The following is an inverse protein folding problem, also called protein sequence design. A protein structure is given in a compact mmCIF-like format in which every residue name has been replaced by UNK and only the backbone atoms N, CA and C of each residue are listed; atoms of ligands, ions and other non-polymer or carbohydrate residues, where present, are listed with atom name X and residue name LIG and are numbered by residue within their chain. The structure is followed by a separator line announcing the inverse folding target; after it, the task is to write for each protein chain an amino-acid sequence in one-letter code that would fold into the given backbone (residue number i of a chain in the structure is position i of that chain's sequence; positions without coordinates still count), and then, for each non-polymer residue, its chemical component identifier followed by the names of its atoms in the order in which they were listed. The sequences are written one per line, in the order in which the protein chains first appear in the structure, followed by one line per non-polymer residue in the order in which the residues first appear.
data_IF_092663667573
#
_entry.id   IF_092663667573
#
_cell.length_a   1.000
_cell.length_b   1.000
_cell.length_c   1.000
_cell.angle_alpha   90.00
_cell.angle_beta   90.00
_cell.angle_gamma   90.00
#
_symmetry.space_group_name_H-M   'P 1'
#
loop_
_entity.id
_entity.type
_entity.pdbx_description
1 polymer ?
#
# COMPACT_ATOMS: atom_id res chain seq x y z
N UNK A 1 -15.20 19.80 10.22
CA UNK A 1 -13.96 19.46 8.74
C UNK A 1 -12.12 19.97 9.36
N UNK A 2 -12.19 21.09 10.02
CA UNK A 2 -10.48 21.67 9.66
C UNK A 2 -10.19 21.19 10.99
N UNK A 3 -11.06 21.30 12.46
CA UNK A 3 -10.56 20.94 13.57
C UNK A 3 -10.51 19.37 13.87
N UNK A 4 -11.53 18.21 12.54
CA UNK A 4 -11.62 17.08 12.31
C UNK A 4 -10.18 16.48 12.19
N UNK A 5 -9.92 16.81 10.86
CA UNK A 5 -8.12 17.34 10.49
C UNK A 5 -7.35 17.67 11.87
N UNK A 6 -7.44 18.27 12.13
CA UNK A 6 -6.44 18.93 13.34
C UNK A 6 -5.92 18.19 14.21
N UNK A 7 -6.93 17.60 15.12
CA UNK A 7 -7.60 16.71 15.83
C UNK A 7 -6.41 15.42 15.83
N UNK A 8 -6.83 15.02 14.86
CA UNK A 8 -6.27 13.30 14.12
C UNK A 8 -4.90 13.78 13.86
N UNK A 9 -4.67 14.68 13.12
CA UNK A 9 -2.94 14.66 12.90
C UNK A 9 -2.26 14.86 14.57
N UNK A 10 -3.15 15.84 15.22
CA UNK A 10 -2.95 15.76 16.72
C UNK A 10 -1.98 14.38 17.26
N UNK A 11 -2.58 13.63 16.69
CA UNK A 11 -2.88 12.46 17.86
C UNK A 11 -1.64 11.39 16.75
N UNK A 12 -1.54 12.13 15.26
CA UNK A 12 -0.83 11.12 14.60
C UNK A 12 1.03 11.53 14.88
N UNK A 13 0.82 12.90 15.44
CA UNK A 13 1.85 13.58 15.80
C UNK A 13 2.37 12.90 17.20
N UNK A 14 1.71 12.47 17.96
CA UNK A 14 1.87 12.19 19.48
C UNK A 14 2.36 10.93 19.52
N UNK A 15 1.67 10.15 18.55
CA UNK A 15 2.26 8.57 17.85
C UNK A 15 3.48 8.57 17.65
N UNK A 16 4.38 9.54 16.89
CA UNK A 16 5.18 9.99 15.85
C UNK A 16 6.23 10.28 17.06
N UNK A 17 6.03 10.96 17.97
CA UNK A 17 7.11 11.25 18.78
C UNK A 17 6.86 9.96 20.31
N UNK A 18 5.90 9.13 19.71
CA UNK A 18 6.44 7.96 20.95
C UNK A 18 7.26 7.26 20.18
N UNK A 19 6.76 6.98 18.89
CA UNK A 19 7.99 5.80 18.21
C UNK A 19 9.08 6.62 17.71
N UNK A 20 9.67 7.92 17.95
CA UNK A 20 10.96 8.63 18.07
C UNK A 20 11.76 8.15 19.47
N UNK A 21 10.89 8.05 20.25
CA UNK A 21 11.21 7.46 21.50
C UNK A 21 11.79 6.07 21.75
N UNK A 22 10.90 5.10 21.53
CA UNK A 22 11.36 3.56 21.10
C UNK A 22 12.16 3.69 20.25
N UNK A 23 12.55 4.64 18.93
CA UNK A 23 13.98 4.30 18.50
C UNK A 23 15.02 4.46 18.99
N UNK A 24 14.68 5.61 19.82
CA UNK A 24 16.12 6.23 20.83
C UNK A 24 16.19 5.42 21.83
N UNK A 25 15.27 4.45 22.44
CA UNK A 25 15.49 3.51 23.72
C UNK A 25 16.38 2.29 22.56
N UNK A 26 15.86 2.04 21.44
CA UNK A 26 16.50 0.66 20.79
C UNK A 26 17.89 1.16 20.20
N UNK A 27 18.31 2.17 19.85
CA UNK A 27 19.52 2.83 19.68
C UNK A 27 20.45 2.79 21.00
N UNK A 28 19.88 2.92 22.22
CA UNK A 28 20.65 2.43 22.82
C UNK A 28 21.24 1.15 23.71
N UNK A 29 22.57 1.42 23.60
CA UNK A 29 23.83 0.21 23.41
C UNK A 29 23.21 -0.37 24.90
N UNK A 30 22.93 -0.47 25.81
CA UNK A 30 22.44 -1.10 27.05
C UNK A 30 20.98 -2.36 26.67
N UNK A 31 20.20 -1.78 25.48
CA UNK A 31 18.98 -2.98 25.62
C UNK A 31 19.07 -4.20 24.68
N UNK A 32 18.78 -5.05 24.94
CA UNK A 32 19.00 -6.83 24.95
C UNK A 32 18.38 -6.35 23.33
N UNK A 33 18.62 -7.90 22.49
CA UNK A 33 17.88 -8.21 21.31
C UNK A 33 16.28 -8.60 21.54
N UNK A 34 15.91 -8.98 23.15
CA UNK A 34 14.74 -9.09 23.38
C UNK A 34 14.01 -7.99 23.38
N UNK A 35 14.53 -6.93 24.23
CA UNK A 35 13.90 -5.22 24.18
C UNK A 35 13.75 -5.05 22.85
N UNK A 36 14.86 -4.80 21.91
CA UNK A 36 14.29 -4.55 20.99
C UNK A 36 13.39 -5.40 20.25
N UNK A 37 13.23 -6.29 20.02
CA UNK A 37 11.65 -6.74 19.59
C UNK A 37 10.58 -6.32 19.80
N UNK A 38 10.92 -6.34 21.64
CA UNK A 38 9.63 -6.20 21.73
C UNK A 38 9.33 -3.99 21.78
N UNK A 39 10.23 -3.43 21.59
CA UNK A 39 9.91 -2.19 20.49
C UNK A 39 9.85 -2.04 19.60
N UNK A 40 10.12 -3.05 18.25
CA UNK A 40 9.78 -3.15 17.57
C UNK A 40 8.09 -3.39 17.01
N UNK A 41 7.92 -4.50 18.09
CA UNK A 41 6.53 -5.00 17.94
C UNK A 41 4.85 -3.53 18.76
N UNK A 42 5.81 -2.76 19.54
CA UNK A 42 5.23 -1.70 19.48
C UNK A 42 5.08 -0.49 18.56
N UNK A 43 6.41 -0.24 17.74
CA UNK A 43 6.82 0.56 16.48
C UNK A 43 5.37 -0.27 15.29
N UNK A 44 5.32 -1.21 15.33
CA UNK A 44 4.51 -1.74 14.26
C UNK A 44 3.24 -1.53 14.46
N UNK A 45 2.79 -1.68 15.81
CA UNK A 45 1.24 -1.14 16.14
C UNK A 45 0.94 0.18 16.02
N UNK A 46 2.37 0.93 16.70
CA UNK A 46 2.07 2.88 15.77
C UNK A 46 1.67 3.03 14.65
N UNK A 47 2.70 2.34 14.06
CA UNK A 47 2.48 2.64 12.27
C UNK A 47 0.89 2.18 11.86
N UNK A 48 0.46 0.83 12.19
CA UNK A 48 -0.91 0.15 12.15
C UNK A 48 -1.61 1.68 12.66
N UNK A 49 -1.95 1.68 13.95
CA UNK A 49 -2.48 3.08 14.32
C UNK A 49 -2.36 4.42 13.67
N UNK A 50 -1.52 4.75 13.08
CA UNK A 50 -1.19 5.90 12.03
C UNK A 50 -2.12 6.02 10.65
N UNK A 51 -1.88 4.41 9.99
CA UNK A 51 -2.88 3.89 9.01
C UNK A 51 -4.55 4.20 9.66
N UNK A 52 -4.66 3.51 10.59
CA UNK A 52 -5.83 3.73 11.30
C UNK A 52 -6.46 5.07 11.38
N UNK A 53 -5.61 6.06 11.76
CA UNK A 53 -6.27 7.33 12.17
C UNK A 53 -6.23 8.08 9.89
N UNK A 54 -5.08 7.81 9.22
CA UNK A 54 -5.15 7.88 8.16
C UNK A 54 -6.44 7.64 7.26
N UNK A 55 -6.74 6.31 7.64
CA UNK A 55 -7.43 5.74 6.67
C UNK A 55 -9.27 6.03 7.30
N UNK A 56 -9.56 6.46 8.25
CA UNK A 56 -10.56 6.55 9.42
C UNK A 56 -10.66 8.18 9.21
N UNK A 57 -10.28 8.84 9.25
CA UNK A 57 -10.50 10.31 9.63
C UNK A 57 -11.14 10.69 8.70
N UNK A 58 -12.68 11.12 9.04
CA UNK A 58 -13.56 11.56 7.71
C UNK A 58 -14.62 12.74 8.23
N UNK A 59 -15.11 13.55 7.44
CA UNK A 59 -15.95 14.62 7.80
C UNK A 59 -16.57 14.41 6.93
N UNK A 60 -18.36 14.03 7.06
CA UNK A 60 -19.70 13.95 6.06
C UNK A 60 -19.26 13.47 4.81
N UNK A 61 -18.43 11.96 5.82
CA UNK A 61 -18.59 10.89 4.65
C UNK A 61 -17.28 11.19 3.77
N UNK A 62 -16.04 11.84 3.53
CA UNK A 62 -15.55 12.37 3.03
C UNK A 62 -14.22 12.26 3.90
N UNK A 63 -13.44 11.34 3.40
CA UNK A 63 -11.87 11.40 3.95
C UNK A 63 -11.11 12.05 3.86
N UNK A 64 -10.28 12.18 4.98
CA UNK A 64 -9.54 13.53 4.90
C UNK A 64 -8.16 13.73 4.96
N UNK A 65 -7.63 12.37 5.59
CA UNK A 65 -6.11 12.47 5.85
C UNK A 65 -5.59 11.14 4.98
N UNK A 66 -6.48 10.14 4.20
CA UNK A 66 -6.05 8.84 3.45
C UNK A 66 -5.68 9.73 2.02
N UNK A 67 -5.33 10.90 1.80
CA UNK A 67 -5.43 11.34 0.48
C UNK A 67 -6.52 11.32 -0.77
N UNK A 68 -7.34 11.15 0.00
CA UNK A 68 -8.92 10.81 -0.58
C UNK A 68 -8.75 10.29 -1.91
N UNK A 69 -10.02 10.19 -2.76
CA UNK A 69 -10.34 9.82 -4.01
C UNK A 69 -10.40 10.77 -5.17
N UNK A 70 -8.98 11.69 -4.77
CA UNK A 70 -8.59 12.47 -5.95
C UNK A 70 -7.83 11.67 -7.32
N UNK A 71 -8.47 11.42 -7.86
CA UNK A 71 -7.78 11.15 -9.26
C UNK A 71 -6.55 11.44 -9.63
N UNK A 72 -5.38 11.02 -9.89
CA UNK A 72 -4.19 11.45 -10.38
C UNK A 72 -3.28 10.62 -10.45
N UNK A 73 -3.04 9.84 -11.46
CA UNK A 73 -1.84 8.95 -11.98
C UNK A 73 -0.80 8.19 -10.81
N UNK A 74 -1.33 7.27 -10.69
CA UNK A 74 0.23 6.06 -11.02
C UNK A 74 0.90 5.70 -9.63
N UNK A 75 0.62 6.20 -8.46
CA UNK A 75 1.61 5.51 -7.48
C UNK A 75 1.39 4.18 -6.82
N UNK A 76 1.99 3.35 -8.08
CA UNK A 76 2.25 2.05 -8.18
C UNK A 76 3.02 1.25 -6.48
N UNK A 77 2.66 0.58 -5.93
CA UNK A 77 3.20 -0.34 -4.47
C UNK A 77 4.40 -0.88 -5.57
N UNK A 78 5.37 -0.66 -4.48
CA UNK A 78 6.84 -1.69 -5.01
C UNK A 78 6.90 -2.98 -4.50
N UNK A 79 7.02 -4.00 -4.93
CA UNK A 79 7.80 -5.14 -4.01
C UNK A 79 9.29 -5.37 -4.88
N UNK A 80 10.03 -5.51 -3.54
CA UNK A 80 11.32 -5.56 -3.86
C UNK A 80 11.61 -7.29 -4.40
N UNK A 81 12.55 -7.35 -5.83
CA UNK A 81 12.62 -8.29 -5.48
C UNK A 81 13.94 -9.12 -5.35
N UNK A 82 14.56 -9.96 -5.55
CA UNK A 82 15.55 -10.65 -4.64
C UNK A 82 16.43 -10.61 -5.82
N UNK A 83 18.03 -10.25 -5.75
CA UNK A 83 18.65 -10.92 -6.51
C UNK A 83 19.36 -12.02 -6.75
N UNK A 84 18.96 -12.83 -8.03
CA UNK A 84 18.65 -14.07 -8.18
C UNK A 84 19.71 -14.38 -9.25
N UNK A 85 21.01 -14.96 -9.01
CA UNK A 85 22.12 -15.50 -9.88
C UNK A 85 21.93 -17.23 -10.13
N UNK A 86 21.38 -17.73 -11.26
CA UNK A 86 21.43 -18.94 -11.91
C UNK A 86 22.56 -18.97 -12.49
N UNK A 87 23.25 -20.13 -12.55
CA UNK A 87 24.37 -20.84 -12.72
C UNK A 87 24.26 -21.16 -14.33
N UNK A 88 24.93 -20.83 -15.63
CA UNK A 88 24.67 -20.39 -16.97
C UNK A 88 24.85 -22.29 -16.99
N UNK A 89 25.99 -22.97 -16.62
CA UNK A 89 25.64 -24.64 -16.66
C UNK A 89 26.01 -25.32 -15.36
N UNK A 90 25.94 -26.70 -15.65
CA UNK A 90 26.22 -27.39 -14.50
C UNK A 90 26.95 -27.48 -13.86
N UNK A 91 27.27 -27.82 -12.65
CA UNK A 91 28.84 -27.98 -11.79
C UNK A 91 29.82 -28.81 -12.47
N UNK A 92 30.72 -28.59 -12.40
CA UNK A 92 31.95 -29.54 -13.35
C UNK A 92 32.99 -29.90 -12.08
N UNK A 93 33.22 -30.67 -11.76
CA UNK A 93 34.51 -31.52 -10.78
C UNK A 93 35.82 -31.14 -10.96
N UNK A 94 35.72 -29.65 -10.04
CA UNK A 94 37.01 -28.80 -9.52
C UNK A 94 36.37 -28.28 -8.72
N UNK A 95 37.62 -27.34 -8.38
CA UNK A 95 37.87 -26.31 -7.10
C UNK A 95 37.34 -24.71 -7.28
N UNK A 96 36.61 -24.52 -6.66
CA UNK A 96 36.37 -22.73 -7.16
C UNK A 96 37.19 -22.28 -6.76
N UNK A 97 37.36 -20.97 -7.62
CA UNK A 97 38.90 -19.92 -7.58
C UNK A 97 38.15 -18.34 -7.21
N UNK A 98 37.05 -18.34 -7.19
CA UNK A 98 36.31 -17.20 -7.21
C UNK A 98 35.83 -16.15 -5.66
N UNK A 99 35.29 -15.49 -5.78
CA UNK A 99 34.74 -14.93 -4.32
C UNK A 99 33.28 -14.59 -4.61
N UNK A 100 32.40 -14.32 -4.00
CA UNK A 100 30.96 -14.38 -4.20
C UNK A 100 30.69 -13.00 -2.90
N UNK A 101 30.23 -11.81 -3.70
CA UNK A 101 29.85 -10.54 -2.99
C UNK A 101 28.41 -10.50 -3.00
N UNK A 102 27.65 -10.51 -1.89
CA UNK A 102 26.28 -10.12 -1.10
C UNK A 102 26.08 -9.39 -0.56
N UNK A 103 25.03 -8.45 -0.78
CA UNK A 103 24.94 -6.88 -0.04
C UNK A 103 26.01 -5.94 0.37
N UNK A 104 26.90 -6.26 -0.17
CA UNK A 104 28.69 -5.85 -0.25
C UNK A 104 29.42 -6.12 0.93
N UNK A 105 28.99 -7.74 1.52
CA UNK A 105 29.51 -8.80 2.25
C UNK A 105 29.92 -9.61 1.16
N UNK A 106 31.34 -9.35 0.73
CA UNK A 106 32.40 -10.49 0.12
C UNK A 106 32.92 -11.61 0.50
N UNK A 107 32.58 -12.83 0.06
CA UNK A 107 32.80 -14.38 0.80
C UNK A 107 34.04 -15.08 -0.13
N UNK A 108 35.34 -15.43 0.52
CA UNK A 108 36.20 -16.14 -0.16
C UNK A 108 35.25 -17.28 -0.31
N UNK A 109 35.14 -18.07 -1.17
CA UNK A 109 34.81 -19.35 -1.79
C UNK A 109 35.67 -19.88 -3.04
N UNK A 110 37.03 -19.61 -2.84
CA UNK A 110 38.14 -20.58 -3.20
C UNK A 110 38.23 -21.75 -2.43
N UNK A 111 38.78 -22.72 -3.22
CA UNK A 111 39.20 -24.17 -2.33
C UNK A 111 37.59 -24.83 -2.50
N UNK A 112 36.44 -24.46 -2.43
CA UNK A 112 35.04 -25.36 -2.75
C UNK A 112 35.16 -26.32 -3.46
N UNK A 113 35.19 -27.00 -3.55
CA UNK A 113 35.29 -28.76 -4.41
C UNK A 113 33.56 -29.30 -4.26
N UNK A 114 34.10 -29.01 -5.87
CA UNK A 114 32.67 -29.90 -6.40
C UNK A 114 33.21 -31.39 -6.70
N UNK A 115 32.84 -32.59 -6.45
CA UNK A 115 33.44 -33.82 -6.20
C UNK A 115 32.83 -34.66 -7.75
N UNK A 116 31.56 -34.64 -8.13
CA UNK A 116 31.06 -34.99 -9.28
C UNK A 116 30.02 -33.90 -10.00
N UNK A 117 30.10 -34.08 -11.29
CA UNK A 117 29.28 -33.04 -12.22
C UNK A 117 28.05 -33.36 -12.38
N UNK A 118 27.24 -33.69 -11.09
CA UNK A 118 26.17 -34.00 -11.07
C UNK A 118 24.83 -33.04 -10.45
N UNK A 119 24.19 -33.33 -10.06
CA UNK A 119 23.22 -33.13 -8.95
C UNK A 119 23.36 -33.42 -7.43
N UNK A 120 23.99 -34.47 -7.18
CA UNK A 120 24.53 -34.86 -6.11
C UNK A 120 25.97 -34.20 -5.37
N UNK A 121 26.84 -33.41 -6.66
CA UNK A 121 27.85 -32.59 -6.55
C UNK A 121 27.69 -31.15 -6.45
N UNK A 122 26.45 -31.18 -7.47
CA UNK A 122 26.01 -29.25 -6.80
C UNK A 122 25.33 -29.40 -5.19
N UNK A 123 25.10 -30.35 -4.40
CA UNK A 123 24.48 -30.34 -3.52
C UNK A 123 25.32 -30.08 -2.24
N UNK A 124 26.48 -30.90 -2.74
CA UNK A 124 27.39 -31.01 -1.85
C UNK A 124 28.00 -29.55 -1.45
N UNK A 125 28.30 -28.98 -3.04
CA UNK A 125 29.02 -27.67 -2.93
C UNK A 125 28.06 -26.74 -2.51
N UNK A 126 26.81 -26.33 -2.95
CA UNK A 126 25.50 -25.65 -2.08
C UNK A 126 25.98 -25.75 -0.18
N UNK A 127 26.12 -26.97 -0.23
CA UNK A 127 26.42 -27.05 1.56
C UNK A 127 27.60 -26.03 1.96
N UNK A 128 28.60 -26.30 1.84
CA UNK A 128 30.12 -25.93 1.66
C UNK A 128 30.34 -24.43 1.48
N UNK A 129 29.34 -24.19 0.35
CA UNK A 129 29.30 -22.47 0.19
C UNK A 129 28.38 -22.26 1.38
N UNK A 130 27.56 -22.24 1.60
CA UNK A 130 26.97 -21.85 2.72
C UNK A 130 27.16 -22.23 3.83
N UNK A 131 28.10 -22.64 3.81
CA UNK A 131 29.30 -22.60 5.40
C UNK A 131 30.30 -21.33 5.48
N UNK A 132 30.34 -21.18 4.57
CA UNK A 132 31.38 -19.77 4.14
C UNK A 132 31.03 -19.01 5.08
N UNK A 133 32.34 -18.04 5.68
CA UNK A 133 32.20 -17.29 6.49
C UNK A 133 33.16 -16.20 6.41
N UNK A 134 32.52 -14.97 6.25
CA UNK A 134 33.08 -13.47 6.20
C UNK A 134 32.82 -12.49 7.52
N UNK A 135 33.36 -11.78 8.03
CA UNK A 135 33.17 -10.81 9.10
C UNK A 135 32.71 -11.46 10.28
N UNK A 136 32.49 -12.95 10.28
CA UNK A 136 31.64 -13.27 11.62
C UNK A 136 29.87 -13.97 10.93
N UNK A 137 29.55 -13.37 9.88
CA UNK A 137 28.63 -14.01 9.23
C UNK A 137 28.55 -15.27 8.10
N UNK A 138 27.68 -16.08 8.34
CA UNK A 138 28.03 -17.20 6.82
C UNK A 138 27.15 -16.68 5.99
N UNK A 139 27.53 -17.51 4.75
CA UNK A 139 27.02 -17.34 3.32
C UNK A 139 25.30 -17.76 3.45
N UNK A 140 25.10 -18.72 3.90
CA UNK A 140 23.99 -19.03 4.04
C UNK A 140 22.83 -18.06 5.02
N UNK A 141 23.57 -17.50 5.64
CA UNK A 141 22.56 -16.34 6.41
C UNK A 141 22.01 -15.04 5.20
N UNK A 142 22.79 -14.76 3.84
CA UNK A 142 22.59 -13.61 3.29
C UNK A 142 21.92 -14.28 1.95
N UNK A 143 22.14 -15.65 1.53
CA UNK A 143 21.69 -16.19 0.27
C UNK A 143 21.14 -17.43 0.61
N UNK A 144 20.20 -18.08 -0.08
CA UNK A 144 19.56 -18.96 -0.61
C UNK A 144 20.39 -20.11 -1.65
N UNK A 145 21.04 -21.11 -1.47
CA UNK A 145 21.32 -21.70 -2.27
C UNK A 145 20.76 -23.25 -2.80
N UNK A 146 20.67 -23.39 -3.55
CA UNK A 146 19.69 -24.52 -4.03
C UNK A 146 19.91 -25.06 -5.42
N UNK A 147 19.23 -25.99 -5.75
CA UNK A 147 20.01 -26.97 -7.40
C UNK A 147 18.25 -26.55 -8.14
N UNK A 148 18.95 -27.08 -9.09
CA UNK A 148 17.33 -26.88 -10.51
C UNK A 148 17.25 -28.47 -10.40
N UNK A 149 18.10 -29.81 -9.71
CA UNK A 149 18.01 -30.90 -9.96
C UNK A 149 18.65 -31.56 -11.04
N UNK A 150 19.15 -30.30 -12.23
CA UNK A 150 20.05 -30.47 -12.94
C UNK A 150 21.57 -30.57 -12.99
N UNK A 151 21.91 -30.48 -11.53
CA UNK A 151 23.04 -29.80 -11.37
C UNK A 151 23.80 -28.23 -11.72
N UNK A 152 22.76 -27.74 -11.64
CA UNK A 152 22.60 -26.34 -11.77
C UNK A 152 22.54 -25.51 -10.40
N UNK A 153 23.52 -24.57 -9.69
CA UNK A 153 23.34 -23.42 -8.59
C UNK A 153 22.34 -22.64 -8.53
N UNK A 154 21.45 -22.45 -8.07
CA UNK A 154 20.64 -20.97 -7.97
C UNK A 154 20.92 -20.25 -6.42
N UNK A 155 21.73 -19.29 -6.62
CA UNK A 155 21.66 -18.09 -5.38
C UNK A 155 20.70 -17.45 -5.14
N UNK A 156 20.14 -17.15 -4.24
CA UNK A 156 19.08 -15.99 -4.08
C UNK A 156 18.90 -15.45 -3.04
N UNK A 157 19.52 -13.94 -3.07
CA UNK A 157 19.53 -13.07 -1.83
C UNK A 157 18.45 -13.12 -1.07
N UNK A 158 18.76 -12.98 0.48
CA UNK A 158 17.38 -13.19 0.95
C UNK A 158 17.14 -11.81 1.46
N UNK A 159 17.90 -10.87 1.07
CA UNK A 159 17.60 -9.74 1.18
C UNK A 159 16.95 -9.08 -0.45
N UNK A 160 15.73 -8.09 -0.58
CA UNK A 160 15.04 -7.90 -1.90
C UNK A 160 15.42 -5.96 -2.08
N UNK A 161 15.08 -5.98 -3.15
CA UNK A 161 14.95 -4.81 -3.78
C UNK A 161 16.35 -3.82 -4.41
N UNK A 162 16.57 -2.75 -4.09
CA UNK A 162 17.95 -2.00 -4.94
C UNK A 162 19.20 -2.61 -4.52
N UNK A 163 18.85 -2.35 -2.65
CA UNK A 163 20.07 -3.10 -1.58
C UNK A 163 20.03 -4.47 -2.08
N UNK A 164 19.75 -6.09 -2.57
CA UNK A 164 20.11 -6.64 -3.30
C UNK A 164 20.86 -7.11 -4.29
N UNK A 165 21.84 -7.56 -4.45
CA UNK A 165 22.81 -8.16 -5.07
C UNK A 165 23.86 -9.45 -5.13
N UNK A 166 23.74 -9.86 -5.60
CA UNK A 166 24.72 -10.72 -6.07
C UNK A 166 25.69 -10.46 -6.96
N UNK A 167 26.87 -10.87 -6.69
CA UNK A 167 27.99 -10.86 -7.45
C UNK A 167 29.70 -11.29 -7.29
N UNK A 168 29.77 -12.19 -8.33
CA UNK A 168 30.95 -13.13 -8.08
C UNK A 168 32.31 -12.41 -9.01
N UNK A 169 33.03 -12.48 -8.30
CA UNK A 169 34.63 -11.67 -8.89
C UNK A 169 34.96 -12.08 -10.08
N UNK A 170 34.83 -13.16 -10.49
CA UNK A 170 35.25 -13.72 -12.26
C UNK A 170 34.41 -15.15 -12.44
N UNK A 171 34.47 -15.68 -13.48
CA UNK A 171 33.73 -16.53 -13.94
C UNK A 171 34.40 -18.03 -13.39
N UNK A 172 33.43 -18.79 -12.49
CA UNK A 172 33.64 -19.88 -12.44
C UNK A 172 33.38 -21.20 -12.90
N UNK A 173 33.93 -22.18 -13.26
CA UNK A 173 33.79 -23.15 -14.18
C UNK A 173 33.18 -24.45 -12.73
N UNK A 174 33.76 -24.29 -11.92
CA UNK A 174 33.14 -24.98 -10.86
C UNK A 174 32.01 -25.20 -10.55
N UNK A 175 31.44 -24.11 -10.21
CA UNK A 175 29.76 -23.75 -9.89
C UNK A 175 29.07 -23.20 -10.79
N UNK A 176 29.59 -23.71 -12.20
CA UNK A 176 28.70 -23.16 -13.31
C UNK A 176 28.74 -21.79 -13.68
N UNK A 177 28.93 -20.42 -13.31
CA UNK A 177 29.27 -19.46 -13.23
C UNK A 177 29.98 -18.98 -14.77
N UNK A 178 29.27 -18.02 -15.28
CA UNK A 178 30.28 -17.27 -16.39
C UNK A 178 29.61 -15.66 -16.13
N UNK A 179 30.36 -14.59 -16.95
CA UNK A 179 30.14 -13.58 -17.25
C UNK A 179 28.64 -13.11 -17.17
N UNK A 180 27.68 -13.76 -18.11
CA UNK A 180 26.46 -13.68 -18.04
C UNK A 180 25.36 -13.93 -16.87
N UNK A 181 25.76 -14.41 -15.84
CA UNK A 181 25.36 -14.92 -14.69
C UNK A 181 25.99 -14.39 -13.86
N UNK A 182 26.77 -13.77 -13.93
CA UNK A 182 28.30 -13.24 -12.50
C UNK A 182 27.39 -12.17 -11.73
N UNK A 183 26.36 -11.46 -12.14
CA UNK A 183 26.15 -10.36 -11.29
C UNK A 183 23.66 -10.59 -11.43
N UNK A 184 23.90 -9.71 -10.34
CA UNK A 184 22.32 -9.63 -10.23
C UNK A 184 21.83 -8.58 -9.19
N UNK A 185 21.41 -7.86 -9.48
CA UNK A 185 20.83 -6.33 -8.32
C UNK A 185 19.14 -6.65 -8.38
N UNK A 186 18.78 -6.75 -7.49
CA UNK A 186 17.43 -6.95 -7.12
C UNK A 186 16.65 -5.43 -7.68
N UNK A 187 15.39 -5.81 -8.38
CA UNK A 187 15.36 -4.55 -9.32
C UNK A 187 13.85 -4.14 -8.15
N UNK A 188 13.03 -2.75 -7.89
CA UNK A 188 12.18 -2.18 -7.33
C UNK A 188 11.43 -2.72 -8.69
N UNK A 189 10.40 -3.48 -8.67
CA UNK A 189 9.16 -4.15 -9.66
C UNK A 189 7.75 -3.45 -8.32
N UNK A 190 7.02 -3.41 -9.47
CA UNK A 190 6.04 -2.36 -8.78
C UNK A 190 5.15 -4.12 -8.72
N UNK A 191 4.52 -4.06 -7.14
CA UNK A 191 3.33 -5.26 -7.32
C UNK A 191 2.53 -4.82 -8.00
N UNK A 192 1.88 -4.84 -9.17
CA UNK A 192 1.02 -4.94 -9.99
C UNK A 192 -0.02 -5.25 -8.64
N UNK A 193 -1.20 -4.90 -8.34
CA UNK A 193 -2.51 -5.37 -7.51
C UNK A 193 -2.77 -6.02 -8.42
N UNK A 194 -2.37 -7.45 -8.67
CA UNK A 194 -3.75 -8.53 -9.71
C UNK A 194 -4.78 -8.33 -9.50
N UNK A 195 -5.78 -7.65 -10.63
CA UNK A 195 -7.11 -8.09 -10.53
C UNK A 195 -8.25 -7.93 -11.74
N UNK A 196 -9.43 -8.03 -11.71
CA UNK A 196 -10.05 -7.71 -13.18
C UNK A 196 -10.99 -6.65 -12.87
N UNK A 197 -11.02 -5.89 -14.38
CA UNK A 197 -11.66 -5.09 -14.28
C UNK A 197 -12.50 -4.97 -15.56
N UNK A 198 -13.80 -4.45 -15.19
CA UNK A 198 -14.92 -4.70 -15.88
C UNK A 198 -14.48 -4.27 -17.40
N UNK A 199 -14.96 -4.67 -18.93
CA UNK A 199 -14.55 -4.20 -19.71
C UNK A 199 -15.54 -2.93 -20.35
N UNK A 200 -16.62 -2.79 -19.83
CA UNK A 200 -17.85 -1.45 -19.94
C UNK A 200 -17.90 -0.50 -18.27
N UNK A 201 -18.16 0.55 -18.16
CA UNK A 201 -18.76 1.50 -16.98
C UNK A 201 -19.68 1.02 -17.00
N UNK A 202 -20.73 0.72 -15.63
CA UNK A 202 -21.82 0.44 -15.12
C UNK A 202 -22.45 1.25 -15.24
N UNK A 203 -22.62 1.90 -16.32
CA UNK A 203 -23.25 3.39 -17.07
C UNK A 203 -24.62 3.05 -18.54
N UNK A 204 -23.55 2.07 -19.04
CA UNK A 204 -24.68 1.49 -20.08
C UNK A 204 -26.19 1.36 -19.62
N UNK A 205 -26.48 0.60 -18.75
CA UNK A 205 -27.92 0.01 -18.44
C UNK A 205 -27.43 -0.13 -17.04
N UNK A 206 -29.19 -0.16 -16.34
CA UNK A 206 -29.29 -0.64 -14.93
C UNK A 206 -28.72 -2.18 -14.78
N UNK A 207 -28.03 -2.35 -13.17
CA UNK A 207 -27.53 -3.57 -13.15
C UNK A 207 -28.76 -4.28 -12.71
N UNK A 208 -29.15 -5.43 -12.77
CA UNK A 208 -29.90 -6.22 -12.22
C UNK A 208 -29.12 -7.93 -12.08
N UNK A 209 -29.45 -8.05 -10.57
CA UNK A 209 -28.94 -9.47 -10.19
C UNK A 209 -30.00 -10.62 -10.38
N UNK A 210 -30.13 -11.68 -10.64
CA UNK A 210 -30.94 -12.14 -10.06
C UNK A 210 -30.76 -13.21 -9.01
N UNK A 211 -31.93 -13.95 -8.30
CA UNK A 211 -31.46 -15.00 -7.36
C UNK A 211 -30.70 -16.15 -7.49
N UNK A 212 -30.55 -16.70 -8.77
CA UNK A 212 -30.10 -17.63 -9.03
C UNK A 212 -28.65 -17.13 -9.49
N UNK A 213 -28.02 -15.69 -9.70
CA UNK A 213 -26.79 -14.96 -10.34
C UNK A 213 -25.69 -15.78 -9.72
N UNK A 214 -24.30 -16.09 -9.96
CA UNK A 214 -23.53 -17.02 -9.46
C UNK A 214 -21.89 -16.46 -10.03
N UNK A 215 -21.05 -16.48 -9.35
CA UNK A 215 -19.57 -16.01 -10.16
C UNK A 215 -19.06 -17.29 -9.17
N UNK A 216 -18.24 -18.10 -10.48
CA UNK A 216 -16.88 -18.39 -9.93
C UNK A 216 -15.46 -17.92 -9.90
N UNK A 217 -14.99 -17.66 -8.78
CA UNK A 217 -14.01 -17.17 -8.27
C UNK A 217 -12.17 -18.11 -8.16
N UNK A 218 -11.48 -18.01 -9.42
CA UNK A 218 -10.37 -18.85 -9.48
C UNK A 218 -9.04 -17.94 -8.79
N UNK A 219 -8.18 -17.97 -7.35
CA UNK A 219 -7.01 -17.03 -7.09
C UNK A 219 -5.64 -17.94 -7.25
N UNK A 220 -5.17 -17.23 -8.04
CA UNK A 220 -3.73 -17.90 -8.63
C UNK A 220 -4.12 -19.96 -9.32
N UNK A 221 -3.48 -20.80 -8.43
CA UNK A 221 -3.72 -22.19 -8.92
C UNK A 221 -4.80 -22.68 -7.84
N UNK A 222 -5.83 -22.12 -7.23
CA UNK A 222 -6.58 -22.78 -6.15
C UNK A 222 -7.88 -23.00 -6.76
N UNK A 223 -8.75 -24.12 -6.04
CA UNK A 223 -10.42 -24.91 -6.74
C UNK A 223 -10.68 -23.45 -6.62
N UNK A 224 -11.88 -23.22 -7.70
CA UNK A 224 -12.95 -22.09 -7.83
C UNK A 224 -13.94 -22.13 -6.97
N UNK A 225 -13.75 -20.84 -6.30
CA UNK A 225 -15.21 -20.61 -5.10
C UNK A 225 -16.32 -20.02 -5.76
N UNK A 226 -17.50 -21.05 -5.50
CA UNK A 226 -18.60 -20.29 -6.32
C UNK A 226 -18.95 -19.21 -5.26
N UNK A 227 -19.64 -18.21 -5.61
CA UNK A 227 -20.20 -16.96 -5.01
C UNK A 227 -21.37 -16.53 -5.56
N UNK A 228 -22.42 -16.62 -4.71
CA UNK A 228 -23.82 -16.43 -5.26
C UNK A 228 -24.03 -14.78 -5.12
N UNK A 229 -24.40 -14.26 -5.97
CA UNK A 229 -24.68 -12.55 -5.88
C UNK A 229 -25.88 -11.56 -5.21
N UNK A 230 -26.64 -12.47 -5.02
CA UNK A 230 -27.81 -12.28 -4.63
C UNK A 230 -28.78 -13.29 -3.47
N UNK A 231 -28.57 -12.89 -2.36
CA UNK A 231 -29.55 -14.14 -1.48
C UNK A 231 -30.63 -13.55 -1.13
N UNK A 232 -31.14 -12.16 -1.26
CA UNK A 232 -32.35 -11.21 -1.39
C UNK A 232 -33.50 -12.52 -1.40
N UNK A 233 -33.76 -13.38 -2.34
CA UNK A 233 -35.08 -14.45 -2.51
C UNK A 233 -35.86 -13.57 -3.63
N UNK A 234 -35.31 -12.33 -3.73
CA UNK A 234 -35.82 -11.34 -4.97
C UNK A 234 -34.72 -11.02 -6.00
N UNK A 235 -34.60 -10.81 -7.21
CA UNK A 235 -34.25 -9.94 -7.90
C UNK A 235 -33.94 -8.68 -7.49
N UNK A 236 -32.45 -8.12 -7.59
CA UNK A 236 -32.67 -6.61 -7.05
C UNK A 236 -31.70 -5.88 -8.65
N UNK A 237 -32.63 -4.64 -8.46
CA UNK A 237 -32.13 -3.75 -9.66
C UNK A 237 -31.92 -2.60 -8.79
N UNK A 238 -30.11 -2.19 -9.41
CA UNK A 238 -29.26 -1.15 -9.07
C UNK A 238 -29.36 -0.02 -10.12
N UNK A 239 -29.81 1.25 -9.92
CA UNK A 239 -30.31 2.45 -10.49
C UNK A 239 -29.00 2.87 -11.25
N UNK A 240 -28.29 2.21 -11.99
CA UNK A 240 -27.10 2.65 -12.27
C UNK A 240 -26.41 4.42 -13.43
N UNK A 241 -28.47 3.95 -14.28
CA UNK A 241 -28.45 5.54 -14.93
C UNK A 241 -28.97 6.60 -14.42
N UNK A 242 -29.64 6.53 -13.21
CA UNK A 242 -30.10 7.64 -12.84
C UNK A 242 -29.81 8.91 -13.65
N UNK A 243 -30.61 10.20 -13.97
CA UNK A 243 -30.26 11.36 -13.92
C UNK A 243 -29.69 12.00 -13.24
N UNK A 244 -29.98 11.69 -12.11
CA UNK A 244 -29.22 12.19 -10.54
C UNK A 244 -27.95 11.62 -10.74
N UNK A 245 -26.58 12.13 -10.55
CA UNK A 245 -24.96 11.06 -10.95
C UNK A 245 -25.13 10.64 -9.69
N UNK A 246 -25.99 11.53 -8.17
CA UNK A 246 -25.17 11.10 -6.30
C UNK A 246 -26.07 10.05 -6.47
N UNK A 247 -27.48 9.39 -7.02
CA UNK A 247 -28.17 8.54 -6.88
C UNK A 247 -27.61 7.21 -7.93
N UNK A 248 -27.29 7.46 -8.73
CA UNK A 248 -26.77 6.54 -9.43
C UNK A 248 -25.05 6.07 -9.21
N UNK A 249 -24.59 6.77 -8.41
CA UNK A 249 -23.45 6.73 -7.87
C UNK A 249 -23.42 5.69 -6.35
N UNK A 250 -24.88 6.34 -5.15
CA UNK A 250 -25.09 5.50 -4.53
C UNK A 250 -25.61 4.21 -4.81
N UNK A 251 -26.13 4.21 -6.05
CA UNK A 251 -26.86 2.58 -6.75
C UNK A 251 -25.40 1.69 -7.05
N UNK A 252 -24.13 2.10 -7.19
CA UNK A 252 -23.06 1.38 -7.67
C UNK A 252 -22.61 1.13 -6.95
N UNK A 253 -22.21 1.80 -5.92
CA UNK A 253 -22.13 1.86 -4.15
C UNK A 253 -22.59 0.73 -3.52
N UNK A 254 -23.65 0.79 -3.73
CA UNK A 254 -24.63 -0.41 -3.05
C UNK A 254 -24.64 -1.57 -3.88
N UNK A 255 -24.34 -1.57 -4.67
CA UNK A 255 -23.99 -3.14 -5.81
C UNK A 255 -22.49 -3.26 -5.53
N UNK A 256 -21.61 -2.73 -5.14
CA UNK A 256 -20.44 -3.00 -4.53
C UNK A 256 -20.21 -3.41 -3.34
N UNK A 257 -21.42 -2.88 -2.29
CA UNK A 257 -21.42 -3.37 -1.00
C UNK A 257 -21.75 -4.73 -0.88
N UNK A 258 -23.20 -4.56 -1.66
CA UNK A 258 -23.51 -6.07 -1.53
C UNK A 258 -22.66 -7.20 -2.66
N UNK A 259 -21.85 -7.29 -3.55
CA UNK A 259 -21.02 -8.15 -3.76
C UNK A 259 -20.06 -8.33 -2.71
N UNK A 260 -19.36 -7.28 -1.78
CA UNK A 260 -18.46 -7.72 -1.08
C UNK A 260 -19.02 -8.66 0.16
N UNK A 261 -20.14 -8.15 0.33
CA UNK A 261 -21.09 -9.40 1.75
C UNK A 261 -21.04 -10.50 0.83
N UNK A 262 -21.70 -10.51 -0.25
CA UNK A 262 -22.00 -12.12 -0.99
C UNK A 262 -20.04 -12.84 -1.18
N UNK A 263 -19.36 -11.91 -1.24
CA UNK A 263 -17.68 -12.61 -1.49
C UNK A 263 -17.24 -13.22 0.39
N UNK A 264 -18.17 -12.37 0.84
CA UNK A 264 -17.39 -12.63 2.80
C UNK A 264 -18.36 -13.78 2.67
N UNK A 265 -19.39 -13.44 2.58
CA UNK A 265 -20.55 -14.93 2.75
C UNK A 265 -19.62 -16.22 2.45
N UNK A 266 -18.97 -15.92 1.05
CA UNK A 266 -18.27 -17.45 0.29
C UNK A 266 -16.95 -17.95 1.03
N UNK A 267 -17.16 -16.86 1.84
CA UNK A 267 -15.47 -17.04 2.69
C UNK A 267 -14.28 -16.45 1.88
N UNK A 268 -14.55 -15.79 0.70
CA UNK A 268 -13.66 -15.02 -0.14
C UNK A 268 -12.70 -13.44 -0.04
N UNK A 269 -13.22 -13.01 1.43
CA UNK A 269 -13.23 -11.54 1.74
C UNK A 269 -11.83 -11.50 2.06
N UNK A 270 -10.99 -12.60 2.22
CA UNK A 270 -9.59 -12.39 2.89
C UNK A 270 -8.60 -12.46 1.68
N UNK A 271 -9.32 -12.65 0.26
CA UNK A 271 -8.96 -13.13 -1.02
C UNK A 271 -9.14 -12.24 -2.11
N UNK A 272 -10.53 -11.72 -2.14
CA UNK A 272 -10.54 -11.00 -3.33
C UNK A 272 -11.60 -9.81 -2.77
N UNK A 273 -11.14 -8.76 -3.49
CA UNK A 273 -12.66 -7.48 -2.96
C UNK A 273 -13.28 -7.00 -4.31
N UNK A 274 -14.59 -6.45 -4.63
CA UNK A 274 -14.84 -5.69 -5.23
C UNK A 274 -14.84 -4.45 -4.87
N UNK A 275 -14.68 -3.41 -6.12
CA UNK A 275 -14.22 -2.23 -5.77
C UNK A 275 -14.98 -1.55 -7.39
N UNK A 276 -15.07 -0.38 -7.20
CA UNK A 276 -15.81 0.55 -8.73
C UNK A 276 -14.46 1.26 -8.86
N UNK A 277 -13.95 1.12 -10.37
CA UNK A 277 -12.83 1.97 -10.36
C UNK A 277 -13.31 3.61 -10.83
N UNK A 278 -12.20 4.18 -11.37
CA UNK A 278 -12.50 5.79 -11.49
C UNK A 278 -13.47 6.41 -12.83
N UNK A 279 -13.26 4.95 -13.72
CA UNK A 279 -14.25 5.16 -14.76
C UNK A 279 -15.89 4.96 -14.80
N UNK A 280 -16.14 4.03 -13.42
CA UNK A 280 -17.03 3.48 -13.29
C UNK A 280 -17.34 2.01 -13.59
N UNK A 281 -16.31 1.33 -14.00
CA UNK A 281 -15.72 0.00 -14.28
C UNK A 281 -15.89 -0.58 -12.70
N UNK A 282 -16.46 -1.70 -12.66
CA UNK A 282 -16.70 -2.73 -11.42
C UNK A 282 -15.37 -3.31 -11.56
N UNK A 283 -14.64 -3.47 -10.52
CA UNK A 283 -12.89 -4.21 -10.52
C UNK A 283 -13.10 -5.08 -9.33
N UNK A 284 -12.37 -6.21 -9.42
CA UNK A 284 -12.47 -7.50 -8.61
C UNK A 284 -10.99 -7.68 -8.49
N UNK A 285 -10.53 -7.38 -6.98
CA UNK A 285 -8.91 -7.03 -7.04
C UNK A 285 -8.55 -8.28 -5.71
N UNK A 286 -7.71 -8.51 -6.16
CA UNK A 286 -6.44 -9.66 -5.00
C UNK A 286 -6.09 -9.10 -3.75
N UNK A 287 -6.04 -9.42 -2.64
CA UNK A 287 -5.94 -9.23 -1.39
C UNK A 287 -4.43 -10.48 -1.33
N UNK A 288 -4.81 -11.18 -1.59
CA UNK A 288 -3.49 -12.51 -1.81
C UNK A 288 -1.91 -11.91 -2.83
N UNK A 289 -2.56 -10.99 -3.81
CA UNK A 289 -1.26 -10.72 -4.63
C UNK A 289 -1.44 -11.77 -5.66
N UNK A 290 -1.77 -12.79 -5.95
CA UNK A 290 -2.18 -14.13 -6.91
C UNK A 290 -3.27 -13.21 -7.78
N UNK A 291 -2.93 -13.89 -9.07
CA UNK A 291 -3.86 -13.60 -10.36
C UNK A 291 -5.38 -13.87 -9.83
N UNK A 292 -6.32 -13.53 -10.41
CA UNK A 292 -8.00 -13.89 -10.02
C UNK A 292 -8.13 -13.60 -11.59
N UNK A 293 -9.24 -15.10 -11.43
CA UNK A 293 -9.68 -15.30 -13.00
C UNK A 293 -11.41 -15.39 -11.95
N UNK A 294 -12.34 -14.96 -13.40
CA UNK A 294 -13.91 -15.05 -12.67
C UNK A 294 -14.48 -15.50 -13.79
N UNK A 295 -15.26 -16.73 -13.94
CA UNK A 295 -16.34 -16.83 -14.68
C UNK A 295 -17.96 -17.05 -14.30
N UNK A 296 -18.82 -16.95 -15.22
CA UNK A 296 -19.96 -17.31 -15.12
C UNK A 296 -20.39 -18.56 -14.13
N UNK A 297 -21.51 -18.83 -13.02
CA UNK A 297 -21.29 -19.60 -12.21
C UNK A 297 -22.83 -19.95 -13.02
N UNK A 298 -23.97 -19.66 -11.97
CA UNK A 298 -25.51 -19.97 -12.43
C UNK A 298 -25.63 -18.93 -13.09
N UNK A 299 -26.48 -18.36 -14.29
CA UNK A 299 -27.01 -17.40 -14.89
C UNK A 299 -26.12 -16.41 -16.16
N UNK A 300 -25.99 -15.51 -16.13
CA UNK A 300 -24.78 -14.93 -16.71
C UNK A 300 -24.92 -13.51 -16.29
N UNK A 301 -24.43 -13.02 -15.01
CA UNK A 301 -24.24 -11.47 -14.26
C UNK A 301 -22.71 -11.12 -14.60
N UNK A 302 -22.15 -11.71 -15.59
CA UNK A 302 -21.00 -10.90 -15.87
C UNK A 302 -21.10 -9.78 -17.17
N UNK A 303 -22.34 -10.19 -18.17
CA UNK A 303 -22.62 -9.10 -18.83
C UNK A 303 -23.07 -7.84 -18.50
N UNK A 304 -24.33 -8.75 -17.41
CA UNK A 304 -24.68 -6.90 -16.65
C UNK A 304 -23.66 -6.49 -15.45
N UNK A 305 -22.60 -6.97 -15.07
CA UNK A 305 -21.63 -6.27 -14.33
C UNK A 305 -20.18 -6.05 -15.25
N UNK A 306 -20.45 -5.37 -16.25
CA UNK A 306 -19.49 -4.31 -17.41
C UNK A 306 -18.86 -5.39 -18.64
N UNK A 307 -20.19 -6.26 -18.87
CA UNK A 307 -19.55 -7.12 -20.39
C UNK A 307 -18.48 -8.11 -20.73
N UNK A 308 -17.76 -8.46 -19.10
CA UNK A 308 -16.68 -8.73 -19.07
C UNK A 308 -15.66 -8.54 -18.40
N UNK A 309 -14.80 -8.98 -18.31
CA UNK A 309 -13.44 -8.80 -17.08
C UNK A 309 -12.13 -8.96 -17.82
N UNK A 310 -11.37 -8.14 -17.70
CA UNK A 310 -9.76 -8.07 -18.23
C UNK A 310 -9.24 -7.87 -17.00
N UNK A 311 -7.84 -8.97 -16.86
CA UNK A 311 -6.81 -8.56 -16.18
C UNK A 311 -5.93 -7.32 -16.42
N UNK A 312 -6.00 -6.94 -15.14
CA UNK A 312 -5.35 -5.44 -15.27
C UNK A 312 -4.39 -5.67 -13.95
N UNK A 313 -3.05 -5.46 -14.35
CA UNK A 313 -2.01 -5.35 -13.46
C UNK A 313 -1.94 -3.57 -12.94
N UNK A 314 -2.02 -3.69 -11.68
CA UNK A 314 -2.39 -2.00 -10.90
C UNK A 314 -3.94 -1.48 -11.13
N UNK A 315 -4.77 -3.07 -10.90
CA UNK A 315 -6.40 -1.93 -10.83
C UNK A 315 -6.11 -0.74 -9.89
N UNK A 316 -6.99 0.64 -10.19
CA UNK A 316 -6.78 1.63 -9.67
C UNK A 316 -8.12 1.60 -8.90
N UNK A 317 -7.44 1.31 -7.71
CA UNK A 317 -8.28 1.17 -6.22
C UNK A 317 -8.69 2.26 -5.56
N UNK A 318 -9.23 2.91 -5.76
CA UNK A 318 -9.98 3.70 -4.22
C UNK A 318 -9.37 3.53 -2.93
N UNK A 319 -7.84 4.03 -3.01
CA UNK A 319 -6.91 4.02 -1.33
C UNK A 319 -6.91 3.44 -0.97
N UNK A 320 -5.84 2.04 -0.77
CA UNK A 320 -5.80 1.75 0.13
C UNK A 320 -4.49 0.38 -0.08
N UNK A 321 -3.78 0.00 0.83
CA UNK A 321 -2.38 0.04 1.97
C UNK A 321 -1.41 1.14 0.93
N UNK A 322 -0.67 2.36 1.00
CA UNK A 322 0.34 2.05 0.61
C UNK A 322 0.87 3.42 -0.90
N UNK A 323 -0.36 3.14 -1.77
CA UNK A 323 -0.13 4.20 -2.57
C UNK A 323 -0.91 5.71 -2.27
N UNK A 324 0.45 6.59 -2.39
CA UNK A 324 0.20 7.93 -1.48
C UNK A 324 -0.71 8.30 -2.52
N UNK A 325 -1.80 9.19 -1.70
CA UNK A 325 -3.03 9.72 -2.71
C UNK A 325 -2.64 11.41 -2.83
N UNK A 326 -3.06 12.13 -3.75
CA UNK A 326 -3.18 13.47 -3.75
C UNK A 326 -3.52 14.43 -2.49
N UNK A 327 -4.08 14.15 -1.89
CA UNK A 327 -4.52 15.03 -0.73
C UNK A 327 -5.81 14.96 -0.85
N UNK A 328 -6.67 15.49 0.09
CA UNK A 328 -7.52 15.58 0.03
C UNK A 328 -7.84 17.47 -0.27
N UNK A 329 -8.61 18.14 -1.53
CA UNK A 329 -8.66 19.32 -1.90
C UNK A 329 -10.30 19.71 -1.77
N UNK A 330 -10.65 20.53 -1.28
CA UNK A 330 -11.70 21.27 -1.19
C UNK A 330 -11.42 23.38 -1.31
N UNK A 331 -12.56 23.57 -1.99
CA UNK A 331 -12.80 25.04 -1.78
C UNK A 331 -13.94 25.61 -0.83
N UNK A 332 -13.93 26.53 0.11
CA UNK A 332 -14.88 27.07 0.93
C UNK A 332 -15.72 28.36 0.37
N UNK A 333 -16.44 28.63 -0.12
CA UNK A 333 -17.15 30.02 -0.41
C UNK A 333 -17.30 30.76 0.66
N UNK A 334 -16.36 31.90 0.85
CA UNK A 334 -16.41 32.70 2.76
C UNK A 334 -16.79 33.97 2.24
N UNK A 335 -17.67 34.24 1.58
CA UNK A 335 -18.94 35.80 1.10
C UNK A 335 -19.07 35.65 0.53
N UNK A 336 -20.03 36.65 0.22
CA UNK A 336 -21.54 36.96 -0.14
C UNK A 336 -21.40 37.20 -1.70
N UNK A 337 -20.08 37.24 -2.53
CA UNK A 337 -19.88 38.00 -3.59
C UNK A 337 -18.72 36.91 -4.52
N UNK A 338 -19.15 36.55 -5.97
CA UNK A 338 -18.28 35.82 -6.73
C UNK A 338 -16.65 35.99 -6.43
N UNK A 339 -16.21 35.11 -6.23
CA UNK A 339 -14.30 35.31 -6.23
C UNK A 339 -14.01 35.38 -5.16
N UNK A 340 -14.98 35.16 -3.90
CA UNK A 340 -14.43 34.95 -2.45
C UNK A 340 -14.55 33.43 -1.82
N UNK A 341 -13.28 33.01 -2.27
CA UNK A 341 -12.71 31.40 -1.86
C UNK A 341 -11.92 31.53 -1.12
N UNK A 342 -11.55 30.40 -0.14
CA UNK A 342 -10.48 29.76 0.43
C UNK A 342 -10.49 28.52 0.30
N UNK A 343 -9.54 28.09 -0.52
CA UNK A 343 -8.89 26.67 -0.96
C UNK A 343 -8.30 26.25 0.22
N UNK A 344 -8.38 24.72 0.66
CA UNK A 344 -8.09 23.92 1.84
C UNK A 344 -7.09 22.75 0.93
N UNK A 345 -6.28 22.52 1.36
CA UNK A 345 -5.79 20.97 0.67
C UNK A 345 -5.23 20.65 2.02
N UNK A 346 -4.94 19.02 2.04
CA UNK A 346 -4.73 18.32 2.97
C UNK A 346 -3.91 17.32 2.89
N UNK A 347 -2.36 16.74 2.70
CA UNK A 347 -2.29 15.76 1.67
C UNK A 347 -1.99 14.62 2.56
N UNK A 348 -2.13 13.04 2.00
CA UNK A 348 -1.51 12.10 2.31
C UNK A 348 -1.09 11.82 3.70
N UNK A 349 -1.46 11.54 4.80
CA UNK A 349 -1.22 11.69 6.31
C UNK A 349 -1.07 10.09 6.76
N UNK A 350 -1.07 8.95 6.08
CA UNK A 350 -1.05 7.74 6.28
C UNK A 350 0.79 7.24 6.14
N UNK A 351 1.29 6.28 6.91
CA UNK A 351 2.35 5.68 7.50
C UNK A 351 3.63 5.74 6.07
N UNK A 352 2.59 5.23 4.70
CA UNK A 352 3.72 5.15 3.89
C UNK A 352 3.94 6.63 3.00
N UNK A 353 2.50 7.52 3.51
CA UNK A 353 2.82 8.72 2.58
C UNK A 353 4.23 9.73 3.43
N UNK A 354 4.06 9.70 4.20
CA UNK A 354 5.00 9.76 5.59
C UNK A 354 6.54 9.19 5.48
N UNK A 355 6.55 8.34 4.80
CA UNK A 355 7.61 7.86 4.67
C UNK A 355 8.37 6.62 5.87
N UNK A 356 6.98 6.33 7.08
CA UNK A 356 7.78 5.64 7.90
C UNK A 356 7.00 3.92 7.84
N UNK A 357 6.64 3.25 6.33
CA UNK A 357 6.74 2.28 5.89
C UNK A 357 7.18 2.18 4.66
N UNK A 358 7.94 1.07 4.40
CA UNK A 358 8.33 0.80 2.89
C UNK A 358 8.23 -0.30 2.47
N UNK A 359 8.93 -1.31 1.41
CA UNK A 359 9.02 -2.42 1.21
C UNK A 359 9.63 -3.11 2.56
N UNK A 360 8.86 -4.73 2.31
CA UNK A 360 10.18 -6.03 3.41
C UNK A 360 11.50 -6.00 2.24
N UNK A 361 12.22 -5.98 3.53
CA UNK A 361 13.62 -6.15 3.02
C UNK A 361 14.48 -4.90 2.90
N UNK A 362 13.58 -4.06 1.89
CA UNK A 362 14.12 -2.61 1.80
C UNK A 362 15.34 -2.22 2.81
N UNK A 363 16.36 -1.74 2.58
CA UNK A 363 17.09 -1.02 4.10
C UNK A 363 16.33 -0.09 4.79
N UNK A 364 16.36 0.02 6.14
CA UNK A 364 15.65 0.87 7.15
C UNK A 364 14.24 0.10 7.37
N UNK A 365 13.89 -0.72 6.77
CA UNK A 365 12.65 -1.61 6.97
C UNK A 365 12.47 -3.04 7.45
N UNK A 366 11.68 -3.30 7.98
CA UNK A 366 11.46 -4.84 8.57
C UNK A 366 11.55 -6.09 7.20
N UNK A 367 12.08 -6.72 7.75
CA UNK A 367 12.72 -7.97 6.56
C UNK A 367 10.86 -8.89 6.17
N UNK A 368 10.08 -8.35 6.69
CA UNK A 368 8.65 -8.88 6.24
C UNK A 368 7.98 -8.06 7.06
N UNK A 369 6.44 -8.06 6.16
CA UNK A 369 5.27 -7.30 6.20
C UNK A 369 4.93 -7.30 7.46
N UNK A 370 4.85 -6.30 8.45
CA UNK A 370 4.54 -6.63 9.81
C UNK A 370 3.70 -4.89 10.37
N UNK A 371 3.38 -4.52 9.57
CA UNK A 371 2.20 -3.41 9.80
C UNK A 371 0.63 -3.89 8.58
N UNK A 372 -0.32 -3.21 9.44
CA UNK A 372 -1.46 -3.11 9.06
C UNK A 372 -1.92 -1.64 8.41
N UNK A 373 -3.39 -2.02 7.99
CA UNK A 373 -3.77 -0.89 7.09
C UNK A 373 -4.55 0.23 8.18
N UNK A 374 -4.69 -0.88 9.53
CA UNK A 374 -5.32 -0.18 10.23
C UNK A 374 -6.87 -0.88 11.13
N UNK A 375 -7.53 -1.00 9.99
CA UNK A 375 -9.07 -1.21 9.38
C UNK A 375 -9.11 -2.50 9.30
N UNK A 376 -7.85 -3.50 9.12
CA UNK A 376 -7.93 -4.68 8.71
C UNK A 376 -6.62 -5.86 9.67
N UNK A 377 -6.73 -6.97 9.68
CA UNK A 377 -5.70 -7.57 10.10
C UNK A 377 -4.72 -7.89 9.10
N UNK A 378 -4.64 -7.71 8.03
CA UNK A 378 -3.56 -7.35 6.96
C UNK A 378 -2.22 -7.04 6.76
N UNK A 379 -1.43 -7.70 6.93
CA UNK A 379 0.11 -7.30 7.42
C UNK A 379 0.98 -6.85 5.59
N UNK A 380 0.40 -5.99 5.23
CA UNK A 380 0.84 -4.86 3.82
C UNK A 380 1.88 -4.14 3.72
N UNK A 381 2.37 -3.84 4.55
CA UNK A 381 3.21 -2.95 4.89
C UNK A 381 4.79 -2.98 5.63
N UNK A 382 5.60 -3.06 5.27
CA UNK A 382 7.21 -3.13 6.24
C UNK A 382 7.47 -1.76 7.39
N UNK A 383 7.59 -2.01 8.66
CA UNK A 383 7.63 -0.96 9.73
C UNK A 383 9.17 -0.68 9.42
N UNK A 384 9.52 0.57 9.94
CA UNK A 384 11.13 1.43 10.12
C UNK A 384 11.67 -0.15 11.05
N UNK A 385 12.71 -0.47 10.37
CA UNK A 385 13.62 -1.15 11.49
C UNK A 385 14.62 -0.70 12.45
N UNK A 386 14.05 -1.29 13.89
CA UNK A 386 14.81 -0.88 15.35
C UNK A 386 15.39 -2.27 15.31
N UNK A 387 15.38 -2.87 15.19
CA UNK A 387 15.40 -4.41 15.98
C UNK A 387 17.29 -4.50 16.12
N UNK A 388 17.87 -3.66 15.50
CA UNK A 388 19.59 -3.12 15.42
C UNK A 388 20.01 -1.70 15.78
N UNK A 389 20.66 -1.82 16.71
CA UNK A 389 21.30 -0.49 17.10
C UNK A 389 21.85 0.77 15.56
N UNK A 390 22.32 0.09 14.97
CA UNK A 390 22.17 1.17 13.77
C UNK A 390 21.27 1.18 12.96
N UNK A 391 20.15 0.31 12.50
CA UNK A 391 18.77 0.71 11.77
C UNK A 391 17.80 1.21 12.65
N UNK A 392 18.12 1.56 13.88
CA UNK A 392 17.65 2.28 15.54
C UNK A 392 17.47 3.87 14.83
N UNK A 393 19.22 4.02 14.45
CA UNK A 393 19.26 5.56 14.58
C UNK A 393 19.11 5.97 13.22
N UNK A 394 18.91 4.89 11.97
CA UNK A 394 18.49 5.55 11.01
C UNK A 394 17.32 6.27 10.66
N UNK A 395 16.53 5.19 11.46
CA UNK A 395 14.80 5.19 11.91
C UNK A 395 14.82 6.55 12.73
N UNK A 396 15.12 7.48 13.72
CA UNK A 396 14.99 8.39 14.41
C UNK A 396 15.17 9.52 12.88
N UNK A 397 16.22 9.34 11.92
CA UNK A 397 16.20 10.43 10.98
C UNK A 397 14.54 10.59 10.28
N UNK A 398 14.38 9.23 9.64
CA UNK A 398 13.17 8.93 9.30
C UNK A 398 11.89 9.62 9.97
N UNK A 399 11.61 9.33 11.16
CA UNK A 399 10.54 9.87 12.20
C UNK A 399 10.63 11.10 12.36
N UNK A 400 12.01 11.63 12.15
CA UNK A 400 12.15 13.40 12.55
C UNK A 400 11.57 13.96 11.26
N UNK A 401 12.07 13.53 10.00
CA UNK A 401 11.29 14.08 8.67
C UNK A 401 9.32 14.31 8.30
N UNK A 402 9.06 12.82 9.41
CA UNK A 402 7.62 12.80 8.94
C UNK A 402 7.18 13.17 10.27
N UNK A 403 7.57 13.56 11.28
CA UNK A 403 7.12 14.72 12.37
C UNK A 403 7.22 16.13 11.94
N UNK A 404 8.22 16.21 11.37
CA UNK A 404 8.38 17.71 10.16
C UNK A 404 7.07 18.44 9.56
N UNK A 405 6.94 16.94 8.40
CA UNK A 405 5.57 16.76 7.78
C UNK A 405 4.54 16.79 8.56
N UNK A 406 4.44 16.40 9.15
CA UNK A 406 2.89 16.43 10.09
C UNK A 406 2.35 17.76 10.83
N UNK A 407 4.00 18.55 11.27
CA UNK A 407 3.74 19.64 12.36
C UNK A 407 3.71 20.64 10.74
N UNK A 408 4.20 20.80 9.51
CA UNK A 408 3.81 21.66 8.11
C UNK A 408 2.46 21.78 8.00
N UNK A 409 1.97 20.02 8.17
CA UNK A 409 -0.11 20.13 8.05
C UNK A 409 -0.44 20.56 8.39
N UNK A 410 -0.08 20.92 10.36
CA UNK A 410 -1.15 21.54 11.39
C UNK A 410 -0.94 22.78 11.02
N UNK A 411 0.20 23.35 10.75
CA UNK A 411 0.46 24.63 10.63
C UNK A 411 -0.45 24.96 9.54
N UNK A 412 -0.38 24.70 8.60
CA UNK A 412 -1.09 24.89 7.31
C UNK A 412 -2.71 25.34 7.89
N UNK A 413 -3.64 23.71 8.56
CA UNK A 413 -4.70 24.06 9.06
C UNK A 413 -4.99 25.09 10.21
N UNK A 414 -3.57 25.50 10.89
CA UNK A 414 -4.06 26.56 11.89
C UNK A 414 -3.87 28.17 10.93
N UNK A 415 -3.48 28.32 9.97
CA UNK A 415 -2.91 29.74 9.35
C UNK A 415 -4.90 29.07 8.24
N UNK A 416 -5.28 28.26 7.74
CA UNK A 416 -6.74 28.41 7.60
C UNK A 416 -7.34 28.53 8.65
N UNK A 417 -7.60 27.92 9.38
CA UNK A 417 -8.51 28.42 10.78
C UNK A 417 -8.48 29.65 11.26
N UNK A 418 -7.24 30.59 11.67
CA UNK A 418 -7.18 32.07 11.76
C UNK A 418 -7.23 32.76 10.74
N UNK A 419 -7.54 32.36 9.52
CA UNK A 419 -8.49 33.04 8.44
C UNK A 419 -9.67 32.79 8.17
N UNK A 420 -10.21 32.00 8.35
CA UNK A 420 -11.53 31.63 8.57
C UNK A 420 -12.20 32.57 9.91
N UNK A 421 -11.79 32.49 10.93
CA UNK A 421 -12.03 33.15 12.13
C UNK A 421 -12.31 34.27 11.88
N UNK A 422 -11.11 35.47 11.68
CA UNK A 422 -11.39 36.45 10.69
C UNK A 422 -11.80 36.73 9.53
N UNK A 423 -12.09 36.21 8.65
CA UNK A 423 -13.52 36.20 8.11
C UNK A 423 -15.10 36.15 8.46
N UNK A 424 -15.27 35.13 9.12
CA UNK A 424 -16.48 34.74 9.52
C UNK A 424 -16.51 36.24 10.36
N UNK A 425 -15.65 36.81 11.34
CA UNK A 425 -15.91 38.30 12.01
C UNK A 425 -16.18 39.55 11.44
N UNK A 426 -15.54 39.35 10.05
CA UNK A 426 -15.31 40.54 9.31
C UNK A 426 -17.17 40.48 8.20
N UNK A 427 -17.40 38.76 8.11
CA UNK A 427 -18.54 38.28 7.34
C UNK A 427 -20.19 38.91 8.54
N UNK A 428 -19.66 38.84 9.51
CA UNK A 428 -20.27 38.90 10.93
C UNK A 428 -20.47 40.35 11.32
N UNK A 429 -20.10 41.32 11.15
CA UNK A 429 -19.54 42.56 11.40
C UNK A 429 -20.24 43.40 9.88
N UNK A 430 -20.29 42.70 8.53
CA UNK A 430 -21.02 43.57 7.49
C UNK A 430 -22.41 42.62 6.86
N UNK A 431 -22.70 41.90 7.82
CA UNK A 431 -23.95 41.07 8.17
C UNK A 431 -24.89 41.93 9.26
N UNK A 432 -24.21 42.69 10.04
CA UNK A 432 -24.82 43.35 10.97
C UNK A 432 -25.23 44.48 10.53
N UNK A 433 -24.04 45.23 9.42
CA UNK A 433 -24.39 46.74 9.03
C UNK A 433 -25.82 46.32 7.60
N UNK A 434 -25.28 45.29 7.30
CA UNK A 434 -26.57 44.77 6.34
C UNK A 434 -27.60 45.04 6.74
N UNK A 435 -28.44 44.69 7.77
CA UNK A 435 -29.11 44.25 8.68
C UNK A 435 -29.35 45.75 8.86
N UNK A 436 -28.81 46.18 9.56
CA UNK A 436 -29.28 47.65 9.91
C UNK A 436 -29.67 48.44 8.59
N UNK A 437 -28.75 48.22 7.94
CA UNK A 437 -29.22 49.04 6.54
C UNK A 437 -30.41 48.79 6.02
N UNK A 438 -30.35 47.36 5.89
CA UNK A 438 -31.99 47.07 5.48
C UNK A 438 -33.38 47.28 6.27
N UNK A 439 -33.34 47.83 7.89
CA UNK A 439 -33.60 47.97 8.59
C UNK A 439 -34.19 49.53 8.56
N UNK A 440 -33.51 50.20 8.09
CA UNK A 440 -33.59 51.83 7.82
C UNK A 440 -34.44 51.60 6.71
N UNK A 441 -33.79 51.14 5.93
CA UNK A 441 -34.59 51.01 4.50
C UNK A 441 -36.21 51.01 4.86
N UNK A 442 -36.14 49.75 5.31
CA UNK A 442 -37.49 49.24 5.12
C UNK A 442 -38.96 51.05 6.44
N UNK A 443 -37.71 50.98 7.61
CA UNK A 443 -38.33 52.20 8.33
C UNK A 443 -38.94 53.45 7.65
N UNK A 444 -37.98 53.32 6.27
CA UNK A 444 -37.90 54.87 5.42
C UNK A 444 -39.01 54.62 4.51
N UNK A 445 -39.08 53.04 3.72
CA UNK A 445 -40.54 53.04 2.84
C UNK A 445 -41.69 52.86 3.95
N UNK A 446 -41.82 52.27 4.62
CA UNK A 446 -42.62 52.36 5.96
C UNK A 446 -43.38 53.69 5.61
N UNK A 447 -42.36 55.00 6.30
CA UNK A 447 -42.71 56.63 6.55
C UNK A 447 -43.13 57.14 5.07
N UNK A 448 -42.91 56.44 3.92
CA UNK A 448 -43.30 56.84 2.69
C UNK A 448 -44.91 56.38 2.31
N UNK A 449 -45.11 55.14 3.19
CA UNK A 449 -46.13 54.59 3.11
C UNK A 449 -47.70 55.22 3.73
N UNK A 450 -47.31 55.32 4.94
CA UNK A 450 -47.95 56.20 6.08
C UNK A 450 -48.08 57.96 5.71
#
# INVERSE_FOLDING_TARGET
MISTAEGALNETHDILQRMRELSNQSANGTATDADRTAMQDELNQLTSEVNRIGNTTEFNTQKLLNGGVGSNDGAKITQATSATVTAAGAVTAAASTASITVDNVTFDISGVTVATADDAGAQAAAIELGNKTSGGTKLSDLVDITTDGAGKLVFTAKSEGTTSSISFSADDAALGITAATDTDTGSPTTVERHGLEGTAALTAGNVTLSTTDSLKFTVGSESAVEVKLNNSGTAKTYDTTNADANIAKAAMEDLVKDLNAALQEAGMSDKVTASLGADNKLQFISETGKDISVANGSGTPIASLGGGFASVGNVDQVVGPGAQGSGYNTKFQIGANTGQSMSLSINDMRSAAIGITGNAGQAGFTASNSVTNGTNDIKAEAALNISNKEDAAKSIAVIDKAIASVSSERGKLGAVQNRLEHTINNLGTSSENLTAAESRIRDVDYALAA
#
